data_IF_494591109602
#
_entry.id   IF_494591109602
#
_cell.length_a   1.000
_cell.length_b   1.000
_cell.length_c   1.000
_cell.angle_alpha   90.00
_cell.angle_beta   90.00
_cell.angle_gamma   90.00
#
_symmetry.space_group_name_H-M   'P 1'
#
loop_
_entity.id
_entity.type
_entity.pdbx_description
1 polymer ?
#
# COMPACT_ATOMS: atom_id res chain seq x y z
N UNK A 1 -14.89 -39.08 -10.82
CA UNK A 1 -14.88 -37.97 -10.20
C UNK A 1 -16.06 -37.11 -9.00
N UNK A 2 -16.18 -36.92 -7.68
CA UNK A 2 -17.49 -36.52 -7.12
C UNK A 2 -17.00 -34.94 -8.34
N UNK A 3 -18.49 -34.39 -8.23
CA UNK A 3 -18.73 -33.16 -8.78
C UNK A 3 -18.24 -32.41 -7.86
N UNK A 4 -17.47 -31.75 -7.17
CA UNK A 4 -17.60 -30.20 -6.55
C UNK A 4 -18.67 -29.64 -7.13
N UNK A 5 -19.39 -29.09 -5.59
CA UNK A 5 -20.64 -28.31 -5.96
C UNK A 5 -20.14 -26.81 -5.85
N UNK A 6 -19.87 -26.28 -6.74
CA UNK A 6 -18.99 -24.71 -7.16
C UNK A 6 -20.02 -23.86 -6.42
N UNK A 7 -20.87 -23.56 -6.36
CA UNK A 7 -21.84 -22.99 -5.98
C UNK A 7 -21.98 -23.25 -4.23
N UNK A 8 -21.75 -24.09 -3.86
CA UNK A 8 -21.39 -24.54 -2.32
C UNK A 8 -20.33 -24.44 -2.06
N UNK A 9 -18.75 -24.42 -2.80
CA UNK A 9 -17.95 -23.96 -2.36
C UNK A 9 -17.82 -22.75 -2.24
N UNK A 10 -18.12 -21.39 -3.03
CA UNK A 10 -18.18 -20.40 -3.12
C UNK A 10 -18.76 -19.76 -2.33
N UNK A 11 -19.89 -20.30 -1.99
CA UNK A 11 -20.76 -19.52 -0.33
C UNK A 11 -19.87 -19.85 0.83
N UNK A 12 -19.38 -21.17 1.02
CA UNK A 12 -18.45 -21.21 1.83
C UNK A 12 -17.18 -20.74 1.95
N UNK A 13 -16.66 -20.59 0.77
CA UNK A 13 -15.39 -19.37 1.07
C UNK A 13 -15.18 -17.50 1.03
N UNK A 14 -17.08 -17.41 0.35
CA UNK A 14 -17.31 -16.03 1.06
C UNK A 14 -18.20 -16.14 2.22
N UNK A 15 -18.44 -16.95 3.25
CA UNK A 15 -18.78 -16.85 4.43
C UNK A 15 -17.03 -17.01 5.16
N UNK A 16 -16.38 -17.88 4.73
CA UNK A 16 -15.03 -17.50 5.46
C UNK A 16 -14.24 -16.62 5.54
N UNK A 17 -14.27 -15.92 4.10
CA UNK A 17 -13.88 -14.79 4.01
C UNK A 17 -14.37 -13.42 4.50
N UNK A 18 -15.73 -13.61 5.26
CA UNK A 18 -16.04 -12.11 6.52
C UNK A 18 -15.18 -12.10 7.50
N UNK A 19 -14.14 -13.33 7.36
CA UNK A 19 -13.69 -13.19 8.87
C UNK A 19 -11.83 -12.91 8.64
N UNK A 20 -11.63 -12.87 7.15
CA UNK A 20 -10.37 -12.47 6.70
C UNK A 20 -10.18 -11.54 5.19
N UNK A 21 -9.52 -10.47 5.67
CA UNK A 21 -9.22 -9.78 4.44
C UNK A 21 -8.96 -10.18 3.19
N UNK A 22 -9.16 -9.87 2.33
CA UNK A 22 -8.99 -10.05 0.97
C UNK A 22 -7.30 -9.53 0.78
N UNK A 23 -7.28 -8.20 1.02
CA UNK A 23 -6.44 -7.12 0.85
C UNK A 23 -5.16 -7.39 2.16
N UNK A 24 -4.72 -5.91 2.96
CA UNK A 24 -3.90 -6.17 3.61
C UNK A 24 -4.49 -6.19 5.10
N UNK A 25 -4.17 -7.23 5.96
CA UNK A 25 -4.51 -7.05 6.80
C UNK A 25 -4.18 -6.03 7.62
N UNK A 26 -5.14 -5.22 8.51
CA UNK A 26 -4.51 -4.24 9.90
C UNK A 26 -3.49 -4.26 10.02
N UNK A 27 -2.47 -5.52 10.39
CA UNK A 27 -1.23 -5.43 11.37
C UNK A 27 -0.04 -4.98 9.71
N UNK A 28 -0.49 -5.52 8.62
CA UNK A 28 -0.06 -5.19 7.37
C UNK A 28 0.12 -3.82 6.83
N UNK A 29 -1.17 -3.30 7.28
CA UNK A 29 -0.79 -2.06 6.61
C UNK A 29 -0.21 -0.86 8.00
N UNK A 30 -0.46 -1.15 8.89
CA UNK A 30 0.14 -0.33 9.95
C UNK A 30 1.89 -0.40 9.42
N UNK A 31 2.40 -1.87 9.64
CA UNK A 31 4.19 -2.03 9.80
C UNK A 31 4.85 -2.11 7.98
N UNK A 32 3.83 -2.40 7.44
CA UNK A 32 4.75 -2.76 5.85
C UNK A 32 4.51 -1.74 4.78
N UNK A 33 3.02 -1.35 4.97
CA UNK A 33 2.52 -0.40 3.86
C UNK A 33 3.06 1.08 3.99
N UNK A 34 3.28 1.75 5.82
CA UNK A 34 3.36 2.61 5.75
C UNK A 34 4.77 2.39 6.99
N UNK A 35 5.83 1.55 7.07
CA UNK A 35 6.88 1.14 7.76
C UNK A 35 8.14 0.72 7.99
N UNK A 36 7.85 -0.05 6.45
CA UNK A 36 9.40 -0.97 7.04
C UNK A 36 10.85 0.07 6.18
N UNK A 37 10.30 0.93 4.91
CA UNK A 37 11.59 1.66 4.67
C UNK A 37 11.50 3.46 4.62
N UNK A 38 9.94 3.64 4.72
CA UNK A 38 9.44 5.20 4.65
C UNK A 38 8.96 5.33 6.10
N UNK A 39 8.99 4.19 7.54
CA UNK A 39 8.72 4.89 8.70
C UNK A 39 10.19 5.67 9.15
N UNK A 40 11.53 5.77 8.67
CA UNK A 40 12.42 6.81 9.07
C UNK A 40 12.27 8.22 8.76
N UNK A 41 11.47 8.24 8.03
CA UNK A 41 10.80 9.47 7.43
C UNK A 41 9.22 10.12 7.62
N UNK A 42 8.93 10.94 8.68
CA UNK A 42 7.65 11.03 8.89
C UNK A 42 6.99 11.77 7.24
N UNK A 43 7.45 12.37 6.38
CA UNK A 43 7.07 12.55 5.32
C UNK A 43 6.87 11.40 4.58
N UNK A 44 7.96 10.93 4.68
CA UNK A 44 7.58 9.31 3.38
C UNK A 44 6.49 8.99 3.83
N UNK A 45 6.22 8.81 5.09
CA UNK A 45 4.96 7.95 5.68
C UNK A 45 3.93 8.13 5.42
N UNK A 46 3.75 9.36 5.63
CA UNK A 46 2.78 10.61 5.44
C UNK A 46 2.26 10.54 3.99
N UNK A 47 3.39 10.75 3.05
CA UNK A 47 2.83 10.69 1.08
C UNK A 47 2.18 9.33 0.81
N UNK A 48 2.64 7.69 1.31
CA UNK A 48 2.73 6.68 1.33
C UNK A 48 1.72 6.31 1.37
N UNK A 49 0.95 6.83 2.95
CA UNK A 49 -0.48 6.29 3.23
C UNK A 49 -1.54 7.18 2.48
N UNK A 50 -1.34 8.71 2.01
CA UNK A 50 -1.78 9.18 1.50
C UNK A 50 -2.32 8.52 0.28
N UNK A 51 -1.47 8.43 -0.92
CA UNK A 51 -0.93 7.53 -2.07
C UNK A 51 -2.07 6.46 -1.99
N UNK A 52 -1.77 6.11 -1.18
CA UNK A 52 -2.56 4.03 -0.75
C UNK A 52 -3.81 4.28 -0.68
N UNK A 53 -4.34 5.20 0.21
CA UNK A 53 -5.91 6.23 0.59
C UNK A 53 -6.42 6.07 -0.74
N UNK A 54 -5.84 7.33 -1.62
CA UNK A 54 -6.26 7.80 -2.71
C UNK A 54 -6.61 6.66 -3.76
N UNK A 55 -5.59 5.70 -4.02
CA UNK A 55 -5.82 4.77 -4.99
C UNK A 55 -6.87 3.79 -4.23
N UNK A 56 -7.05 3.60 -3.10
CA UNK A 56 -8.24 2.64 -3.17
C UNK A 56 -9.27 3.41 -3.24
N UNK A 57 -9.48 4.93 -2.61
CA UNK A 57 -11.00 5.61 -2.82
C UNK A 57 -11.47 6.17 -4.22
N UNK A 58 -10.34 5.48 -5.42
CA UNK A 58 -10.20 5.55 -6.52
C UNK A 58 -10.96 4.25 -6.80
N UNK A 59 -10.58 3.07 -6.52
CA UNK A 59 -10.89 1.86 -6.98
C UNK A 59 -12.17 1.18 -6.14
N UNK A 60 -12.67 2.11 -4.75
CA UNK A 60 -14.57 1.71 -4.38
C UNK A 60 -15.31 3.63 -5.08
N UNK A 61 -14.90 4.12 -5.86
CA UNK A 61 -15.47 4.53 -6.89
C UNK A 61 -15.70 4.34 -8.14
N UNK A 62 -15.02 3.27 -8.96
CA UNK A 62 -14.74 2.62 -9.84
C UNK A 62 -15.98 1.29 -9.60
N UNK A 63 -15.71 0.33 -8.27
CA UNK A 63 -16.69 -0.38 -7.49
C UNK A 63 -17.70 0.19 -7.65
N UNK A 64 -18.53 1.46 -7.27
CA UNK A 64 -19.96 1.80 -6.76
C UNK A 64 -20.17 1.91 -8.47
N UNK A 65 -19.53 2.60 -9.75
CA UNK A 65 -20.32 2.45 -10.62
C UNK A 65 -20.58 0.84 -11.18
N UNK A 66 -19.39 -0.24 -11.05
CA UNK A 66 -19.59 -1.41 -11.54
C UNK A 66 -20.93 -1.73 -10.69
N UNK A 67 -20.86 -1.72 -9.91
CA UNK A 67 -21.96 -2.24 -8.91
C UNK A 67 -23.69 -1.37 -9.67
N UNK A 68 -23.50 -0.27 -9.38
CA UNK A 68 -24.65 0.05 -10.73
C UNK A 68 -24.99 -0.16 -12.01
N UNK A 69 -24.25 -0.15 -12.97
CA UNK A 69 -24.44 -1.11 -14.01
C UNK A 69 -24.89 -2.31 -14.00
N UNK A 70 -24.55 -3.25 -12.91
CA UNK A 70 -24.69 -4.39 -12.67
C UNK A 70 -26.56 -4.02 -11.83
N UNK A 71 -26.59 -3.48 -11.51
CA UNK A 71 -27.62 -3.27 -10.67
C UNK A 71 -28.85 -2.80 -12.01
N UNK A 72 -28.42 -1.92 -13.12
CA UNK A 72 -29.23 -2.00 -14.25
C UNK A 72 -29.32 -3.10 -14.90
N UNK A 73 -28.17 -4.04 -15.15
CA UNK A 73 -28.29 -5.21 -15.65
C UNK A 73 -29.57 -6.61 -15.20
N UNK A 74 -29.31 -5.96 -13.91
CA UNK A 74 -30.24 -7.13 -13.36
C UNK A 74 -31.64 -6.84 -13.72
N UNK A 75 -31.84 -5.19 -13.23
CA UNK A 75 -33.74 -4.80 -13.32
C UNK A 75 -33.88 -5.09 -14.89
N UNK A 76 -32.56 -4.64 -16.00
CA UNK A 76 -33.34 -5.22 -17.59
C UNK A 76 -33.22 -6.71 -17.56
N UNK A 77 -32.55 -7.42 -16.82
CA UNK A 77 -33.21 -8.79 -17.16
C UNK A 77 -34.14 -8.95 -16.67
N UNK A 78 -34.72 -8.57 -15.55
CA UNK A 78 -35.99 -9.04 -14.78
C UNK A 78 -37.16 -8.25 -15.13
N UNK A 79 -37.22 -6.95 -16.34
CA UNK A 79 -38.08 -6.44 -16.81
C UNK A 79 -38.29 -7.49 -18.01
N UNK A 80 -37.24 -8.32 -18.94
CA UNK A 80 -37.43 -8.81 -19.97
C UNK A 80 -37.83 -9.90 -19.92
N UNK A 81 -37.77 -10.13 -18.27
CA UNK A 81 -38.23 -12.15 -17.73
C UNK A 81 -39.63 -11.90 -17.90
N UNK A 82 -40.62 -10.74 -17.41
CA UNK A 82 -41.85 -10.24 -17.62
C UNK A 82 -42.97 -11.29 -18.74
N UNK A 83 -42.04 -10.62 -19.83
CA UNK A 83 -42.32 -10.97 -21.28
C UNK A 83 -43.06 -12.26 -21.15
N UNK A 84 -44.16 -12.45 -22.03
CA UNK A 84 -44.96 -13.99 -22.09
C UNK A 84 -44.60 -14.49 -23.05
N UNK A 85 -44.57 -13.97 -23.85
CA UNK A 85 -43.87 -14.43 -25.35
C UNK A 85 -42.42 -14.85 -25.76
N UNK A 86 -41.61 -14.69 -24.55
CA UNK A 86 -40.05 -14.77 -24.33
C UNK A 86 -39.94 -16.18 -24.72
N UNK A 87 -39.24 -16.82 -26.27
CA UNK A 87 -38.27 -18.21 -26.23
C UNK A 87 -37.84 -18.94 -25.09
N UNK A 88 -37.94 -19.82 -25.20
CA UNK A 88 -36.93 -20.77 -23.99
C UNK A 88 -35.70 -20.53 -23.78
N UNK A 89 -35.13 -20.20 -24.97
CA UNK A 89 -33.50 -19.89 -24.90
C UNK A 89 -33.49 -18.39 -24.50
N UNK A 90 -33.96 -17.58 -25.03
CA UNK A 90 -33.50 -16.34 -24.54
C UNK A 90 -34.16 -16.37 -23.03
N UNK A 91 -35.07 -16.56 -22.55
CA UNK A 91 -35.38 -17.07 -21.01
C UNK A 91 -34.23 -17.57 -20.45
N UNK A 92 -33.70 -18.64 -20.84
CA UNK A 92 -32.53 -19.10 -19.95
C UNK A 92 -30.96 -18.23 -20.35
N UNK A 93 -31.25 -17.39 -21.40
CA UNK A 93 -29.91 -16.73 -21.48
C UNK A 93 -29.86 -15.19 -20.34
N UNK A 94 -31.49 -15.17 -20.32
CA UNK A 94 -31.84 -13.44 -19.16
C UNK A 94 -31.33 -14.30 -17.74
N UNK A 95 -31.87 -15.42 -17.63
CA UNK A 95 -31.21 -16.29 -16.41
C UNK A 95 -30.21 -16.24 -15.67
N UNK A 96 -29.27 -16.34 -16.57
CA UNK A 96 -27.58 -16.43 -16.63
C UNK A 96 -27.09 -15.25 -16.79
N UNK A 97 -27.68 -14.35 -17.29
CA UNK A 97 -27.37 -13.10 -17.25
C UNK A 97 -27.14 -12.48 -15.62
N UNK A 98 -28.38 -12.78 -15.16
CA UNK A 98 -29.32 -12.19 -13.80
C UNK A 98 -28.07 -13.11 -12.84
N UNK A 99 -27.94 -14.08 -12.78
CA UNK A 99 -26.94 -14.86 -11.83
C UNK A 99 -25.68 -14.30 -11.65
N UNK A 100 -25.30 -14.41 -13.00
CA UNK A 100 -23.56 -13.65 -13.09
C UNK A 100 -23.44 -12.45 -12.77
N UNK A 101 -24.82 -11.57 -12.86
CA UNK A 101 -24.53 -10.21 -11.99
C UNK A 101 -24.77 -10.30 -10.88
N UNK A 102 -25.89 -11.06 -10.20
CA UNK A 102 -25.97 -11.05 -8.73
C UNK A 102 -24.58 -11.45 -8.25
N UNK A 103 -23.53 -12.36 -8.76
CA UNK A 103 -22.38 -13.09 -8.66
C UNK A 103 -21.41 -11.69 -8.06
N UNK A 104 -21.83 -10.92 -9.35
CA UNK A 104 -20.71 -9.87 -9.22
C UNK A 104 -20.93 -8.86 -8.13
N UNK A 105 -22.49 -8.78 -7.65
CA UNK A 105 -22.91 -8.21 -6.86
C UNK A 105 -22.29 -8.12 -5.37
N UNK A 106 -22.32 -9.47 -5.42
CA UNK A 106 -21.87 -10.15 -3.81
C UNK A 106 -20.49 -10.27 -3.58
N UNK A 107 -19.50 -10.28 -4.54
CA UNK A 107 -17.96 -10.10 -4.49
C UNK A 107 -17.35 -8.55 -4.65
N UNK A 108 -18.38 -7.98 -5.12
CA UNK A 108 -18.13 -6.26 -5.42
C UNK A 108 -18.28 -6.04 -3.45
N UNK A 109 -19.36 -5.87 -2.86
CA UNK A 109 -19.98 -6.03 -1.86
C UNK A 109 -18.67 -6.31 -0.95
N UNK A 110 -17.98 -7.30 -0.55
CA UNK A 110 -16.94 -8.08 0.35
C UNK A 110 -15.46 -6.92 -0.29
N UNK A 111 -15.48 -6.86 -1.29
CA UNK A 111 -14.19 -5.72 -1.70
C UNK A 111 -14.18 -4.50 -1.04
N UNK A 112 -15.52 -3.95 -1.12
CA UNK A 112 -16.14 -2.98 -0.55
C UNK A 112 -16.04 -2.52 0.84
N UNK A 113 -16.15 -3.58 1.74
CA UNK A 113 -15.71 -3.65 2.84
C UNK A 113 -14.48 -3.97 3.44
N UNK A 114 -13.48 -4.84 2.48
CA UNK A 114 -12.64 -4.66 2.74
C UNK A 114 -11.10 -3.41 2.78
N UNK A 115 -11.55 -2.59 1.77
CA UNK A 115 -11.10 -1.55 1.10
C UNK A 115 -11.50 -0.42 1.97
N UNK A 116 -12.97 -0.61 2.46
CA UNK A 116 -13.16 0.89 3.52
C UNK A 116 -12.23 0.61 4.84
N UNK A 117 -12.38 -0.60 5.69
CA UNK A 117 -11.63 -1.29 6.77
C UNK A 117 -10.10 -1.07 6.37
N UNK A 118 -9.62 -1.22 5.43
CA UNK A 118 -8.11 -0.60 5.31
C UNK A 118 -7.80 1.03 5.14
N UNK A 119 -8.70 1.60 4.56
CA UNK A 119 -8.91 3.08 4.28
C UNK A 119 -9.10 3.74 5.94
N UNK A 120 -9.62 3.02 6.76
CA UNK A 120 -9.82 3.33 8.08
C UNK A 120 -8.54 3.27 9.14
N UNK A 121 -7.78 1.90 9.15
CA UNK A 121 -6.47 1.99 9.60
C UNK A 121 -5.84 2.83 9.08
N UNK A 122 -5.57 2.92 7.98
CA UNK A 122 -4.76 3.91 7.04
C UNK A 122 -5.08 5.55 7.04
N UNK A 123 -6.15 6.07 7.29
CA UNK A 123 -6.66 7.45 7.72
C UNK A 123 -6.38 7.79 9.62
N UNK A 124 -6.43 6.63 10.19
CA UNK A 124 -5.79 7.05 11.68
C UNK A 124 -4.30 6.97 11.73
N UNK A 125 -3.96 6.15 11.14
CA UNK A 125 -2.65 6.17 11.32
C UNK A 125 -2.02 7.55 10.81
N UNK A 126 -2.86 8.39 9.80
CA UNK A 126 -1.78 9.41 8.82
C UNK A 126 -2.29 10.27 9.66
N UNK A 127 -3.67 10.69 10.31
CA UNK A 127 -4.05 11.41 11.23
C UNK A 127 -3.41 11.38 12.74
N UNK A 128 -2.57 10.12 13.00
CA UNK A 128 -2.08 9.83 14.34
C UNK A 128 -0.48 11.14 14.00
N UNK A 129 0.18 11.04 12.55
CA UNK A 129 1.37 11.74 12.30
C UNK A 129 1.86 13.02 12.46
N UNK A 130 2.70 13.36 12.87
CA UNK A 130 2.56 14.73 12.24
C UNK A 130 2.55 15.46 11.19
N UNK A 131 2.08 16.36 11.31
CA UNK A 131 1.50 17.25 9.82
C UNK A 131 2.96 17.40 8.97
N UNK A 132 2.91 17.21 7.55
CA UNK A 132 4.23 17.45 6.47
C UNK A 132 3.63 19.32 6.40
N UNK A 133 4.40 20.30 6.57
CA UNK A 133 3.82 21.80 6.95
C UNK A 133 4.55 22.55 5.45
N UNK A 134 5.76 21.43 4.30
CA UNK A 134 5.64 22.47 3.10
C UNK A 134 6.35 21.20 2.07
N UNK A 135 5.90 21.74 1.16
CA UNK A 135 6.97 20.45 0.23
C UNK A 135 8.93 20.71 0.39
N UNK A 136 8.87 22.35 0.79
CA UNK A 136 10.53 22.08 0.87
C UNK A 136 10.50 21.02 2.30
N UNK A 137 10.31 20.99 3.21
CA UNK A 137 10.56 20.34 4.45
C UNK A 137 10.07 18.36 4.19
N UNK A 138 9.43 18.11 3.14
CA UNK A 138 9.24 16.82 2.57
C UNK A 138 10.42 17.26 1.82
N UNK A 139 11.25 17.59 0.84
CA UNK A 139 12.64 17.37 0.23
C UNK A 139 13.84 17.28 1.02
N UNK A 140 13.90 18.15 1.96
CA UNK A 140 14.76 17.91 3.34
C UNK A 140 15.00 16.22 3.93
N UNK A 141 13.59 16.38 4.36
CA UNK A 141 13.39 14.73 4.95
C UNK A 141 13.96 14.06 3.80
N UNK A 142 13.32 13.55 2.57
CA UNK A 142 13.62 12.76 1.89
C UNK A 142 15.17 12.86 1.55
N UNK A 143 15.98 13.86 1.29
CA UNK A 143 17.62 14.01 1.52
C UNK A 143 18.11 13.33 2.62
N UNK A 144 18.03 13.72 3.71
CA UNK A 144 18.37 13.25 5.00
C UNK A 144 18.09 11.54 4.80
N UNK A 145 16.82 11.10 4.69
CA UNK A 145 16.49 9.63 4.53
C UNK A 145 17.47 8.55 3.26
N UNK A 146 17.72 9.17 2.07
CA UNK A 146 18.77 8.60 1.44
C UNK A 146 19.91 8.58 2.10
N UNK A 147 20.11 9.77 2.47
CA UNK A 147 21.86 9.85 3.57
C UNK A 147 21.66 8.46 4.22
N UNK A 148 20.76 8.65 5.05
CA UNK A 148 21.12 7.37 6.67
C UNK A 148 20.76 5.80 5.97
N UNK A 149 19.71 5.96 4.45
CA UNK A 149 19.96 4.75 3.97
C UNK A 149 21.09 4.34 3.31
N UNK A 150 21.80 4.81 2.61
CA UNK A 150 22.94 4.51 1.78
C UNK A 150 24.18 4.46 2.83
N UNK A 151 24.14 5.10 4.03
CA UNK A 151 25.43 5.13 4.82
C UNK A 151 24.87 3.74 5.62
N UNK A 152 23.74 3.28 6.08
CA UNK A 152 23.27 1.98 6.49
C UNK A 152 23.88 1.25 5.76
N UNK A 153 23.89 0.77 4.66
CA UNK A 153 23.99 -0.28 3.63
C UNK A 153 25.14 -0.29 3.46
N UNK A 154 26.06 0.87 3.26
CA UNK A 154 27.68 0.94 3.25
C UNK A 154 28.53 0.22 4.85
N UNK A 155 27.58 0.66 5.53
CA UNK A 155 27.75 -0.07 7.42
C UNK A 155 27.77 -1.62 7.05
N UNK A 156 26.39 -2.34 6.73
CA UNK A 156 26.00 -3.15 6.56
C UNK A 156 27.10 -4.33 5.50
N UNK A 157 28.09 -3.77 4.59
CA UNK A 157 28.80 -4.18 3.44
C UNK A 157 30.03 -4.48 4.07
N UNK A 158 30.42 -3.21 4.57
CA UNK A 158 31.69 -3.51 5.60
C UNK A 158 31.87 -4.56 7.02
N UNK A 159 30.36 -4.70 7.21
CA UNK A 159 30.70 -5.86 8.22
C UNK A 159 29.58 -7.06 7.78
N UNK A 160 29.50 -7.28 6.32
CA UNK A 160 29.34 -8.78 6.15
C UNK A 160 30.59 -9.29 5.34
N UNK A 161 31.41 -7.72 4.61
CA UNK A 161 31.78 -8.26 3.22
C UNK A 161 33.68 -7.32 3.77
N UNK A 162 33.73 -6.42 4.42
CA UNK A 162 34.74 -5.89 4.95
C UNK A 162 34.86 -4.83 3.74
N UNK A 163 34.20 -4.34 2.93
CA UNK A 163 34.14 -3.44 1.65
C UNK A 163 33.26 -2.60 1.36
N UNK A 164 33.24 -1.23 0.84
CA UNK A 164 31.88 -0.64 0.19
C UNK A 164 32.02 -0.98 -0.95
N UNK A 165 30.71 -1.72 -1.20
CA UNK A 165 30.53 -1.67 -3.40
C UNK A 165 30.44 -0.32 -4.04
N UNK A 166 31.10 -0.33 -4.92
CA UNK A 166 31.26 0.79 -5.94
C UNK A 166 29.86 1.77 -6.13
N UNK A 167 29.22 1.31 -6.20
CA UNK A 167 27.91 1.33 -6.24
C UNK A 167 27.03 2.23 -5.15
N UNK A 168 27.48 1.61 -4.06
CA UNK A 168 27.00 2.46 -3.07
C UNK A 168 27.83 4.01 -2.66
N UNK A 169 29.13 3.57 -2.98
CA UNK A 169 29.84 5.09 -3.12
C UNK A 169 29.50 5.71 -4.30
N UNK A 170 29.36 5.23 -5.12
CA UNK A 170 28.91 6.23 -6.09
C UNK A 170 27.14 7.11 -5.76
N UNK A 171 26.38 6.41 -5.26
CA UNK A 171 25.05 6.79 -5.21
C UNK A 171 25.09 7.80 -3.88
N UNK A 172 26.38 7.48 -2.89
CA UNK A 172 26.83 8.68 -1.96
C UNK A 172 27.13 10.06 -2.69
N UNK A 173 27.80 9.51 -3.79
CA UNK A 173 28.70 10.95 -3.81
C UNK A 173 27.53 11.73 -4.97
N UNK A 174 26.37 11.08 -6.07
CA UNK A 174 25.54 11.60 -6.03
C UNK A 174 24.66 12.72 -5.51
N UNK A 175 24.65 12.02 -3.83
CA UNK A 175 23.40 12.66 -3.64
C UNK A 175 24.44 14.13 -2.24
N UNK A 176 25.74 14.10 -2.59
CA UNK A 176 26.40 15.33 -1.99
C UNK A 176 27.19 14.85 -1.03
N UNK A 177 27.18 13.64 -0.72
CA UNK A 177 28.28 12.58 0.48
C UNK A 177 29.22 12.16 -0.45
N UNK A 178 30.29 13.07 -0.12
CA UNK A 178 31.71 12.71 -0.74
C UNK A 178 32.46 12.18 -0.07
N UNK A 179 32.54 12.61 1.34
CA UNK A 179 33.54 12.38 2.46
C UNK A 179 32.44 10.62 3.53
N UNK A 180 33.04 9.87 2.57
CA UNK A 180 32.30 8.31 2.78
C UNK A 180 33.46 7.67 3.75
N UNK A 181 33.81 7.34 4.73
CA UNK A 181 34.15 5.64 5.86
C UNK A 181 35.99 5.94 5.77
N UNK A 182 36.11 6.40 6.92
CA UNK A 182 37.75 5.53 6.89
C UNK A 182 36.96 4.68 8.28
N UNK A 183 37.23 3.03 7.62
CA UNK A 183 37.41 2.03 8.72
C UNK A 183 38.52 2.12 9.63
N UNK A 184 38.54 2.63 10.59
CA UNK A 184 39.77 2.68 11.76
C UNK A 184 39.48 1.52 13.01
N UNK A 185 40.43 0.18 12.75
CA UNK A 185 40.18 -0.44 13.86
C UNK A 185 39.13 -0.96 14.59
N UNK A 186 37.72 -1.11 13.67
CA UNK A 186 36.81 -1.76 14.40
C UNK A 186 35.95 -0.97 14.87
N UNK A 187 35.91 0.63 14.67
CA UNK A 187 34.71 1.97 14.57
C UNK A 187 34.93 2.38 14.02
N UNK A 188 33.48 2.73 13.19
CA UNK A 188 32.91 3.48 11.77
C UNK A 188 33.01 4.57 12.28
N UNK A 189 34.02 5.46 11.82
CA UNK A 189 33.45 7.14 12.29
C UNK A 189 33.76 7.87 10.86
N UNK A 190 32.13 8.86 11.06
CA UNK A 190 32.12 9.77 9.86
C UNK A 190 32.64 10.66 9.67
N UNK A 191 33.96 11.10 8.74
CA UNK A 191 34.90 12.31 8.69
C UNK A 191 34.70 13.08 7.60
N UNK A 192 33.95 14.27 7.79
CA UNK A 192 33.67 15.42 6.77
C UNK A 192 32.72 16.33 6.86
N UNK A 193 31.96 17.27 6.36
CA UNK A 193 30.79 18.01 6.36
C UNK A 193 29.79 17.90 7.18
N UNK A 194 29.52 16.18 7.03
CA UNK A 194 28.02 15.52 7.32
C UNK A 194 28.27 14.81 8.82
N UNK A 195 29.70 15.30 9.15
CA UNK A 195 29.46 14.65 11.08
C UNK A 195 29.93 15.96 11.42
N UNK A 196 30.17 17.30 10.96
CA UNK A 196 29.82 18.76 11.60
C UNK A 196 28.16 19.10 11.54
N UNK A 197 27.26 18.62 10.60
CA UNK A 197 26.28 19.10 10.55
C UNK A 197 25.51 18.05 11.59
N UNK A 198 25.84 17.00 11.84
CA UNK A 198 25.19 15.94 12.73
C UNK A 198 25.77 16.59 14.37
N UNK A 199 26.75 17.01 14.61
CA UNK A 199 27.30 17.24 15.76
C UNK A 199 26.63 18.97 16.04
N UNK A 200 25.86 19.47 15.07
CA UNK A 200 25.60 21.07 15.61
C UNK A 200 23.82 20.97 15.62
N UNK A 201 23.06 19.36 15.49
CA UNK A 201 22.03 18.62 15.93
C UNK A 201 21.80 18.39 17.74
N UNK A 202 22.93 17.79 17.94
CA UNK A 202 22.93 16.96 18.79
C UNK A 202 23.16 17.94 20.09
N UNK A 203 24.01 19.55 19.95
CA UNK A 203 23.70 20.54 20.49
C UNK A 203 23.08 21.83 20.79
N UNK A 204 21.68 21.84 19.68
CA UNK A 204 20.59 22.26 19.75
C UNK A 204 19.36 21.36 20.82
N UNK A 205 19.75 20.24 20.49
CA UNK A 205 18.59 19.57 21.78
C UNK A 205 19.06 19.27 22.87
N UNK A 206 20.28 19.51 23.25
CA UNK A 206 21.23 19.88 25.00
C UNK A 206 20.79 20.85 25.12
N UNK A 207 20.08 22.05 24.81
CA UNK A 207 20.42 23.38 25.06
C UNK A 207 18.81 23.96 25.00
#
# INVERSE_FOLDING_TARGET
>A
MPSINIEALEREILEAAEHVPFGNSAFQTTHFTGGDESGRSTARRVRALLLNIDSKIQALRENHFFQQEHQIDLDEADHKLTDPDLDSFERRRLLLKKERAALGVARAAKLLRDAIAEIEVMYQEWKSLPPVESRQQFEEEEHRYWIDRLVGNAVMQIKSGGRIEVGTIEALHQIGVHDVLVAKEGDVHLVGPAAEMLALEDKKEAA
#
